data_IF_983095392677
#
_entry.id   IF_983095392677
#
_cell.length_a   1.000
_cell.length_b   1.000
_cell.length_c   1.000
_cell.angle_alpha   90.00
_cell.angle_beta   90.00
_cell.angle_gamma   90.00
#
_symmetry.space_group_name_H-M   'P 1'
#
loop_
_entity.id
_entity.type
_entity.pdbx_description
1 polymer ?
#
# COMPACT_ATOMS: atom_id res chain seq x y z
N UNK A 1 2.83 23.17 -22.36
CA UNK A 1 3.66 21.86 -22.14
C UNK A 1 2.78 20.62 -22.88
N UNK A 2 3.15 20.03 -24.11
CA UNK A 2 2.36 19.23 -24.91
C UNK A 2 2.41 17.94 -23.34
N UNK A 3 0.77 17.28 -22.79
CA UNK A 3 0.94 16.01 -22.00
C UNK A 3 2.04 15.15 -22.52
N UNK A 4 2.08 14.33 -21.81
CA UNK A 4 2.98 13.07 -21.99
C UNK A 4 1.76 11.98 -22.28
N UNK A 5 2.26 11.22 -23.68
CA UNK A 5 0.76 10.33 -24.37
C UNK A 5 0.76 9.39 -23.46
N UNK A 6 -0.35 8.69 -23.49
CA UNK A 6 -0.98 8.03 -22.03
C UNK A 6 -0.29 6.29 -23.10
N UNK A 7 0.06 5.55 -22.18
CA UNK A 7 0.18 4.55 -21.74
C UNK A 7 -0.83 3.59 -23.03
N UNK A 8 -0.07 3.07 -23.93
CA UNK A 8 -0.72 2.66 -24.84
C UNK A 8 -1.85 1.36 -24.12
N UNK A 9 -0.69 0.36 -23.92
CA UNK A 9 -1.35 -0.77 -22.97
C UNK A 9 -1.22 -0.55 -21.51
N UNK A 10 -2.17 -0.67 -20.40
CA UNK A 10 -1.87 -0.76 -18.64
C UNK A 10 -3.79 -1.07 -18.63
N UNK A 11 -3.26 -2.40 -17.50
CA UNK A 11 -4.69 -2.41 -16.80
C UNK A 11 -5.17 -1.54 -15.86
N UNK A 12 -6.44 -2.10 -15.49
CA UNK A 12 -6.99 -1.09 -14.86
C UNK A 12 -6.76 -1.41 -13.17
N UNK A 13 -6.24 -0.74 -11.97
CA UNK A 13 -6.49 -0.86 -10.60
C UNK A 13 -7.69 -1.59 -10.41
N UNK A 14 -7.12 -2.78 -9.79
CA UNK A 14 -8.69 -3.10 -8.86
C UNK A 14 -8.90 -2.93 -7.80
N UNK A 15 -9.88 -3.01 -7.07
CA UNK A 15 -10.31 -3.27 -5.59
C UNK A 15 -9.10 -3.45 -4.65
N UNK A 16 -9.00 -2.11 -3.89
CA UNK A 16 -8.47 -2.02 -2.77
C UNK A 16 -6.78 -2.49 -3.51
N UNK A 17 -6.13 -2.60 -4.37
CA UNK A 17 -5.24 -3.16 -4.74
C UNK A 17 -3.46 -2.16 -4.68
N UNK A 18 -2.69 -2.56 -3.74
CA UNK A 18 -1.72 -1.76 -3.84
C UNK A 18 -1.26 -1.27 -5.05
N UNK A 19 -0.40 0.38 -4.95
CA UNK A 19 -0.11 1.13 -6.02
C UNK A 19 1.13 0.19 -6.50
N UNK A 20 1.88 -0.44 -5.79
CA UNK A 20 3.15 -1.30 -6.48
C UNK A 20 2.90 -2.54 -7.16
N UNK A 21 1.91 -2.90 -6.66
CA UNK A 21 1.26 -4.00 -7.43
C UNK A 21 0.81 -3.69 -8.62
N UNK A 22 -0.02 -2.75 -8.97
CA UNK A 22 -0.82 -2.17 -10.18
C UNK A 22 0.48 -1.94 -10.92
N UNK A 23 1.58 -1.12 -10.93
CA UNK A 23 2.86 -0.64 -11.31
C UNK A 23 3.41 -1.96 -11.82
N UNK A 24 3.67 -3.09 -10.97
CA UNK A 24 4.23 -4.11 -11.61
C UNK A 24 3.35 -4.81 -12.38
N UNK A 25 2.14 -4.64 -12.38
CA UNK A 25 0.72 -5.50 -13.93
C UNK A 25 1.47 -4.49 -15.04
N UNK A 26 1.23 -3.39 -14.96
CA UNK A 26 1.54 -2.02 -15.72
C UNK A 26 3.03 -2.50 -16.64
N UNK A 27 4.01 -2.81 -15.78
CA UNK A 27 5.33 -3.03 -16.03
C UNK A 27 5.65 -4.45 -17.23
N UNK A 28 5.06 -5.37 -16.49
CA UNK A 28 4.96 -6.41 -17.19
C UNK A 28 4.46 -6.41 -18.60
N UNK A 29 3.20 -5.79 -18.41
CA UNK A 29 2.52 -5.32 -20.16
C UNK A 29 3.74 -4.95 -21.10
N UNK A 30 4.79 -4.56 -20.48
CA UNK A 30 5.98 -3.64 -21.64
C UNK A 30 7.15 -4.91 -21.41
N UNK A 31 7.01 -5.92 -20.75
CA UNK A 31 8.00 -6.67 -20.51
C UNK A 31 9.39 -6.08 -19.55
N UNK A 32 9.20 -4.90 -18.99
CA UNK A 32 10.10 -4.11 -17.82
C UNK A 32 9.75 -4.76 -16.32
N UNK A 33 10.42 -4.28 -15.39
CA UNK A 33 10.57 -3.98 -14.42
C UNK A 33 9.66 -2.74 -13.84
N UNK A 34 9.27 -2.64 -12.73
CA UNK A 34 8.88 -1.88 -11.96
C UNK A 34 9.84 -0.48 -11.76
N UNK A 35 11.06 -0.64 -11.67
CA UNK A 35 11.97 0.29 -11.48
C UNK A 35 12.31 1.07 -12.78
N UNK A 36 12.65 0.23 -14.18
CA UNK A 36 12.73 0.49 -15.19
C UNK A 36 11.18 1.07 -15.54
N UNK A 37 10.33 1.09 -15.29
CA UNK A 37 9.03 1.98 -15.45
C UNK A 37 9.19 3.03 -14.77
N UNK A 38 9.66 3.26 -13.62
CA UNK A 38 9.68 4.70 -13.03
C UNK A 38 10.42 5.44 -13.58
N UNK A 39 11.52 5.04 -13.17
CA UNK A 39 13.12 5.53 -13.80
C UNK A 39 12.89 6.22 -14.89
N UNK A 40 12.43 5.66 -16.22
CA UNK A 40 12.61 6.01 -17.43
C UNK A 40 11.43 6.69 -17.98
N UNK A 41 10.27 6.46 -17.74
CA UNK A 41 8.83 6.92 -18.01
C UNK A 41 8.51 8.14 -17.20
N UNK A 42 8.67 7.81 -15.99
CA UNK A 42 7.91 8.74 -14.76
C UNK A 42 9.38 9.78 -13.95
N UNK A 43 10.49 9.18 -14.50
CA UNK A 43 11.71 10.03 -13.57
C UNK A 43 11.45 9.57 -11.80
N UNK A 44 11.14 8.80 -11.28
CA UNK A 44 11.36 8.14 -10.09
C UNK A 44 11.87 7.02 -10.15
N UNK A 45 12.99 7.06 -8.90
CA UNK A 45 13.67 6.04 -8.66
C UNK A 45 13.85 5.01 -7.69
N UNK A 46 13.05 5.77 -6.45
CA UNK A 46 12.63 5.69 -5.13
C UNK A 46 11.17 4.62 -5.21
N UNK A 47 11.07 3.14 -4.75
CA UNK A 47 10.19 2.62 -4.43
C UNK A 47 9.45 2.40 -3.07
N UNK A 48 10.24 2.40 -1.93
CA UNK A 48 10.12 1.95 -0.74
C UNK A 48 8.94 2.99 -0.07
N UNK A 49 8.52 3.92 -0.37
CA UNK A 49 7.59 4.69 -0.42
C UNK A 49 5.99 4.54 -1.42
N UNK A 50 5.79 3.56 -2.27
CA UNK A 50 5.05 3.61 -3.37
C UNK A 50 3.46 3.22 -2.38
N UNK A 51 3.86 2.03 -1.38
CA UNK A 51 2.41 1.98 -1.06
C UNK A 51 2.24 2.59 0.46
N UNK A 52 3.53 3.31 1.03
CA UNK A 52 2.67 3.94 2.05
C UNK A 52 2.51 5.43 1.92
N UNK A 53 3.55 6.34 1.08
CA UNK A 53 2.85 7.75 1.07
C UNK A 53 3.83 8.10 -0.27
N UNK A 54 2.96 7.93 -1.59
CA UNK A 54 3.55 8.22 -2.43
C UNK A 54 3.78 9.75 -2.82
N UNK A 55 4.69 10.36 -3.17
CA UNK A 55 4.49 12.23 -4.06
C UNK A 55 3.16 11.81 -4.70
N UNK A 56 3.06 13.32 -4.28
CA UNK A 56 2.09 14.00 -5.46
C UNK A 56 2.40 14.34 -6.85
N UNK A 57 3.85 14.23 -6.96
CA UNK A 57 4.16 14.73 -8.30
C UNK A 57 4.20 12.60 -8.91
N UNK A 58 4.49 12.15 -8.12
CA UNK A 58 4.60 10.89 -8.76
C UNK A 58 2.93 10.20 -9.20
N UNK A 59 2.40 10.69 -8.01
CA UNK A 59 0.74 10.42 -8.44
C UNK A 59 -0.51 10.99 -9.69
N UNK A 60 0.42 12.13 -9.79
CA UNK A 60 -0.37 13.15 -10.92
C UNK A 60 0.62 12.75 -12.55
N UNK A 61 1.75 12.10 -12.02
CA UNK A 61 2.54 11.63 -13.22
C UNK A 61 1.72 10.25 -13.78
N UNK A 62 1.28 9.30 -13.15
CA UNK A 62 0.39 8.43 -13.04
C UNK A 62 -1.03 8.29 -13.28
N UNK A 63 -1.60 9.63 -12.75
CA UNK A 63 -3.12 10.24 -13.14
C UNK A 63 -2.70 10.67 -15.09
N UNK A 64 -1.81 11.35 -15.56
CA UNK A 64 -1.64 11.78 -16.69
C UNK A 64 -1.18 11.00 -17.59
N UNK A 65 -0.59 9.55 -16.89
CA UNK A 65 -0.12 8.40 -17.72
C UNK A 65 -1.45 7.58 -18.50
N UNK A 66 -1.94 7.11 -17.05
CA UNK A 66 -3.05 6.06 -17.18
C UNK A 66 -4.59 6.35 -17.48
N UNK A 67 -4.23 7.66 -16.54
CA UNK A 67 -5.99 8.35 -17.26
C UNK A 67 -6.76 7.66 -15.88
N UNK A 68 -6.09 7.07 -14.93
CA UNK A 68 -6.87 7.33 -13.65
C UNK A 68 -7.17 8.27 -13.13
N UNK A 69 -8.07 7.94 -11.99
CA UNK A 69 -8.57 9.60 -11.29
C UNK A 69 -7.33 9.66 -9.90
N UNK A 70 -6.96 10.72 -9.65
CA UNK A 70 -5.76 10.68 -8.52
C UNK A 70 -6.22 10.31 -7.55
N UNK A 71 -8.04 10.50 -7.04
CA UNK A 71 -8.20 9.84 -5.57
C UNK A 71 -8.60 8.29 -5.64
N UNK A 72 -8.14 7.60 -7.01
CA UNK A 72 -8.30 6.04 -6.97
C UNK A 72 -6.87 5.68 -6.82
N UNK A 73 -5.71 6.79 -6.94
CA UNK A 73 -4.41 6.28 -7.39
C UNK A 73 -4.12 6.35 -5.66
N UNK A 74 -4.52 7.28 -5.29
CA UNK A 74 -4.33 7.86 -3.59
C UNK A 74 -4.74 6.71 -2.45
N UNK A 75 -6.16 5.81 -2.57
CA UNK A 75 -6.57 4.73 -2.15
C UNK A 75 -5.32 3.71 -2.33
N UNK A 76 -5.16 3.10 -3.33
CA UNK A 76 -3.87 2.16 -3.29
C UNK A 76 -2.59 2.78 -2.44
N UNK A 77 -2.71 3.43 -1.35
CA UNK A 77 -1.25 3.66 -0.38
C UNK A 77 -1.78 4.05 0.57
N UNK A 78 -1.46 3.84 1.76
CA UNK A 78 -1.93 3.96 3.07
C UNK A 78 -1.87 5.56 3.48
N UNK A 79 -1.21 6.16 2.83
CA UNK A 79 -1.39 7.44 3.28
C UNK A 79 -2.79 8.10 2.18
N UNK A 80 -3.59 6.97 1.41
CA UNK A 80 -4.41 7.36 1.12
C UNK A 80 -6.03 7.06 2.16
N UNK A 81 -5.55 6.31 3.37
CA UNK A 81 -6.29 5.39 4.15
C UNK A 81 -6.33 6.51 5.05
N UNK A 82 -5.66 7.43 5.38
CA UNK A 82 -5.53 8.60 6.16
C UNK A 82 -7.03 9.33 5.88
N UNK A 83 -7.50 9.80 7.12
CA UNK A 83 -7.59 8.91 8.68
C UNK A 83 -8.32 8.68 8.83
N UNK A 84 -8.93 7.39 8.15
CA UNK A 84 -10.07 6.26 8.49
C UNK A 84 -9.66 5.15 8.66
N UNK A 85 -8.43 4.33 8.33
CA UNK A 85 -7.46 3.21 8.74
C UNK A 85 -6.61 3.72 9.75
N UNK A 86 -5.91 5.00 9.30
CA UNK A 86 -4.95 5.19 10.26
C UNK A 86 -5.34 6.57 10.92
N UNK A 87 -4.66 6.57 12.29
CA UNK A 87 -5.14 8.37 12.10
C UNK A 87 -4.47 9.38 11.88
N UNK A 88 -2.80 8.87 11.30
CA UNK A 88 -1.66 9.52 10.96
C UNK A 88 -0.62 8.19 10.39
N UNK A 89 0.26 8.73 9.15
CA UNK A 89 1.48 8.81 8.85
C UNK A 89 2.43 8.55 9.50
N UNK A 90 2.28 10.05 10.38
CA UNK A 90 3.66 10.74 11.21
C UNK A 90 4.27 9.83 12.56
N UNK A 91 5.20 9.39 12.51
CA UNK A 91 5.92 8.48 13.83
C UNK A 91 6.27 9.80 14.75
N UNK A 92 6.76 11.27 14.36
CA UNK A 92 6.53 12.05 15.88
C UNK A 92 6.13 11.98 16.88
N UNK A 93 4.43 11.71 16.85
CA UNK A 93 3.55 12.26 17.75
C UNK A 93 3.82 11.57 18.42
N UNK A 94 4.26 12.31 19.63
CA UNK A 94 4.69 10.91 21.18
C UNK A 94 3.75 10.76 21.62
N UNK A 95 2.18 11.37 21.76
CA UNK A 95 1.32 10.64 22.52
C UNK A 95 0.44 10.00 21.40
N UNK A 96 0.90 9.35 20.37
CA UNK A 96 0.18 8.59 19.32
C UNK A 96 -0.46 7.32 19.89
N UNK A 97 0.31 6.46 20.89
CA UNK A 97 0.12 5.38 21.27
C UNK A 97 -0.57 5.32 22.52
N UNK A 98 -0.19 6.55 23.22
CA UNK A 98 -1.53 6.90 24.54
C UNK A 98 -2.82 7.44 23.49
N UNK A 99 -3.05 7.97 22.98
CA UNK A 99 -3.82 8.49 22.54
C UNK A 99 -5.03 7.14 21.79
N UNK A 100 -4.39 6.77 20.96
CA UNK A 100 -4.99 4.86 20.33
C UNK A 100 -5.68 3.73 21.44
N UNK A 101 -4.50 3.79 22.56
CA UNK A 101 -4.92 2.98 23.55
C UNK A 101 -6.12 3.23 24.35
N UNK A 102 -6.43 4.37 24.67
CA UNK A 102 -6.94 5.20 25.96
C UNK A 102 -8.13 6.24 25.53
N UNK A 103 -8.08 6.42 23.90
CA UNK A 103 -9.46 7.06 23.44
C UNK A 103 -10.70 6.43 23.41
N UNK A 104 -11.15 5.15 23.84
CA UNK A 104 -12.42 4.88 24.46
C UNK A 104 -12.30 4.73 25.79
N UNK A 105 -11.57 4.92 26.42
CA UNK A 105 -10.95 4.47 27.86
C UNK A 105 -12.27 5.38 28.92
N UNK A 106 -13.14 5.28 28.94
CA UNK A 106 -14.22 6.00 29.86
C UNK A 106 -13.71 5.61 31.39
N UNK A 107 -13.92 4.13 31.93
CA UNK A 107 -13.60 3.45 33.16
C UNK A 107 -12.18 3.93 33.67
N UNK A 108 -11.09 4.85 33.20
CA UNK A 108 -9.62 4.40 33.37
C UNK A 108 -9.44 5.72 33.75
N UNK A 109 -9.51 6.56 35.30
CA UNK A 109 -9.01 7.63 35.30
C UNK A 109 -7.31 7.83 34.70
N UNK A 110 -6.77 9.19 34.74
CA UNK A 110 -5.84 9.60 33.77
C UNK A 110 -4.47 8.88 34.99
N UNK A 111 -4.58 9.12 35.93
CA UNK A 111 -3.68 8.76 37.26
C UNK A 111 -3.74 7.64 37.55
N UNK A 112 -4.09 6.45 37.01
CA UNK A 112 -4.06 4.68 36.80
C UNK A 112 -3.77 4.50 35.38
N UNK A 113 -3.37 4.97 35.06
CA UNK A 113 -3.08 4.88 33.35
C UNK A 113 -1.36 4.30 32.99
N UNK A 114 -0.88 3.16 33.15
CA UNK A 114 0.36 2.87 33.01
C UNK A 114 0.78 3.28 31.64
N UNK A 115 1.40 3.96 31.32
CA UNK A 115 1.97 4.55 29.78
C UNK A 115 3.17 3.39 30.15
N UNK A 116 3.24 3.40 28.66
CA UNK A 116 4.47 2.77 27.99
C UNK A 116 4.93 4.09 26.79
N UNK A 117 5.91 4.33 26.98
CA UNK A 117 7.22 5.49 25.68
C UNK A 117 7.28 4.15 24.85
N UNK A 118 6.82 4.80 23.31
CA UNK A 118 7.41 3.81 22.23
C UNK A 118 7.92 4.49 21.49
N UNK A 119 8.83 4.75 21.29
CA UNK A 119 9.11 5.77 19.78
C UNK A 119 8.72 5.75 18.76
N UNK A 120 8.83 6.81 17.71
CA UNK A 120 7.95 5.87 16.25
C UNK A 120 7.16 5.21 16.17
N UNK A 121 5.97 5.21 17.16
CA UNK A 121 5.06 4.13 16.84
C UNK A 121 3.96 4.64 15.98
N UNK A 122 3.00 3.77 15.61
CA UNK A 122 2.13 3.95 14.37
C UNK A 122 1.03 2.72 14.65
N UNK A 123 -0.02 3.38 14.75
CA UNK A 123 -0.87 2.34 14.63
C UNK A 123 -1.26 1.45 13.80
N UNK A 124 -1.15 -0.24 13.43
CA UNK A 124 -1.37 -0.92 12.82
C UNK A 124 -0.47 -1.04 11.66
N UNK A 125 0.69 -0.11 11.82
CA UNK A 125 1.68 -0.28 10.85
C UNK A 125 3.05 -1.05 11.17
N UNK A 126 3.25 -1.72 10.21
CA UNK A 126 4.57 -2.88 11.21
C UNK A 126 5.46 -2.18 10.60
N UNK A 127 6.85 -2.13 11.36
CA UNK A 127 7.80 -1.67 11.38
C UNK A 127 8.75 -2.09 10.63
N UNK A 128 8.42 -3.66 9.96
CA UNK A 128 9.39 -4.66 8.42
C UNK A 128 7.90 -4.57 7.74
N UNK A 129 8.64 -4.34 6.57
CA UNK A 129 7.33 -4.46 5.60
C UNK A 129 7.10 -6.18 5.52
N UNK A 130 5.50 -6.35 5.90
CA UNK A 130 4.86 -7.32 5.48
C UNK A 130 4.63 -7.85 4.27
N UNK A 131 5.24 -9.07 3.59
CA UNK A 131 5.14 -9.33 2.02
C UNK A 131 4.07 -11.06 1.99
N UNK A 132 2.82 -10.57 2.24
CA UNK A 132 1.79 -11.63 1.84
C UNK A 132 1.26 -11.98 0.66
N UNK A 133 0.87 -12.54 0.01
CA UNK A 133 -0.38 -12.90 -0.68
C UNK A 133 -1.22 -13.92 -0.72
N UNK A 134 -2.76 -14.15 -1.26
CA UNK A 134 -2.79 -15.30 -1.40
C UNK A 134 -2.48 -16.35 -3.17
N UNK A 135 -2.26 -17.20 -2.63
CA UNK A 135 -1.80 -18.29 -3.77
C UNK A 135 -2.60 -18.56 -4.63
N UNK A 136 -4.06 -18.14 -4.49
CA UNK A 136 -4.97 -18.66 -5.64
C UNK A 136 -5.12 -17.65 -6.24
N UNK A 137 -5.37 -16.54 -5.66
CA UNK A 137 -5.06 -15.13 -6.86
C UNK A 137 -4.06 -14.66 -7.73
N UNK A 138 -2.75 -14.94 -6.80
CA UNK A 138 -1.40 -15.06 -8.21
C UNK A 138 -1.22 -15.95 -8.97
N UNK A 139 -2.16 -17.08 -9.06
CA UNK A 139 -2.19 -18.65 -9.51
C UNK A 139 -2.95 -17.84 -10.56
N UNK A 140 -4.15 -16.99 -10.65
CA UNK A 140 -4.62 -16.50 -11.59
C UNK A 140 -4.52 -15.52 -12.78
N UNK A 141 -3.81 -16.09 -13.88
CA UNK A 141 -3.29 -14.93 -14.91
C UNK A 141 -4.38 -13.64 -14.67
N UNK A 142 -5.67 -13.54 -14.63
CA UNK A 142 -6.57 -12.67 -14.76
C UNK A 142 -6.90 -11.63 -13.47
N UNK A 143 -5.88 -12.38 -12.01
CA UNK A 143 -6.29 -11.82 -11.06
C UNK A 143 -4.79 -11.42 -10.00
N UNK A 144 -3.67 -11.35 -10.64
CA UNK A 144 -2.35 -11.57 -10.09
C UNK A 144 -2.58 -9.92 -9.13
N UNK A 145 -3.26 -9.38 -8.56
CA UNK A 145 -3.47 -8.43 -7.98
C UNK A 145 -3.03 -8.91 -5.90
N UNK A 146 -2.01 -8.28 -5.72
CA UNK A 146 -1.53 -7.79 -4.55
C UNK A 146 -2.20 -6.56 -3.36
N UNK A 147 -3.60 -7.13 -2.58
CA UNK A 147 -4.08 -6.24 -1.92
C UNK A 147 -3.54 -5.61 -1.02
N UNK A 148 -3.20 -4.01 -0.90
CA UNK A 148 -2.87 -3.00 0.18
C UNK A 148 -3.07 -3.69 1.76
N UNK A 149 -4.07 -4.13 2.05
CA UNK A 149 -4.69 -4.51 3.47
C UNK A 149 -3.69 -5.76 3.80
N UNK A 150 -3.30 -6.78 2.53
CA UNK A 150 -2.43 -7.76 3.15
C UNK A 150 -1.32 -7.27 3.26
N UNK A 151 -0.31 -6.31 3.48
CA UNK A 151 0.49 -5.65 3.98
C UNK A 151 0.66 -5.07 5.39
N UNK A 152 -0.59 -5.35 6.27
CA UNK A 152 -1.30 -4.90 7.66
C UNK A 152 -1.52 -6.03 8.29
N UNK A 153 -0.87 -6.32 9.73
CA UNK A 153 -1.13 -7.16 10.34
C UNK A 153 -2.72 -7.03 10.91
N UNK A 154 -3.49 -6.65 10.02
CA UNK A 154 -4.85 -6.57 10.55
C UNK A 154 -6.26 -8.19 9.69
N UNK A 155 -5.56 -8.67 8.66
CA UNK A 155 -5.87 -9.64 8.29
C UNK A 155 -4.81 -10.70 8.02
N UNK A 156 -5.15 -12.31 8.12
CA UNK A 156 -4.12 -13.31 7.85
C UNK A 156 -5.27 -14.17 6.66
N UNK A 157 -5.94 -14.12 6.02
CA UNK A 157 -6.88 -14.54 5.65
C UNK A 157 -6.73 -14.21 4.05
N UNK A 158 -6.89 -14.15 2.76
CA UNK A 158 -7.94 -14.02 1.29
C UNK A 158 -9.45 -13.59 2.07
N UNK A 159 -9.61 -12.34 1.65
CA UNK A 159 -11.51 -12.09 1.63
C UNK A 159 -11.94 -12.62 0.16
N UNK A 160 -11.14 -12.64 -0.74
CA UNK A 160 -12.05 -13.93 -1.83
C UNK A 160 -12.29 -15.01 -1.77
N UNK A 161 -10.86 -15.69 -1.15
CA UNK A 161 -10.67 -17.05 -1.71
C UNK A 161 -10.68 -17.76 0.24
N UNK A 162 -10.47 -17.18 1.32
CA UNK A 162 -11.06 -17.80 2.39
C UNK A 162 -9.33 -18.31 3.20
N UNK A 163 -8.97 -18.54 1.82
CA UNK A 163 -7.05 -19.26 2.31
C UNK A 163 -6.94 -18.34 2.89
N UNK A 164 -5.56 -18.69 3.28
CA UNK A 164 -3.93 -18.04 4.61
C UNK A 164 -3.60 -17.46 3.41
N UNK A 165 -2.92 -16.20 4.09
CA UNK A 165 -1.92 -15.66 3.05
C UNK A 165 -0.91 -16.01 3.00
N UNK A 166 0.00 -16.52 2.24
CA UNK A 166 1.43 -17.19 2.49
C UNK A 166 2.23 -16.22 2.44
N UNK A 167 3.85 -16.07 2.52
CA UNK A 167 4.56 -15.77 2.19
C UNK A 167 5.07 -15.19 0.94
N UNK A 168 5.47 -13.70 0.11
CA UNK A 168 5.30 -13.98 -1.41
C UNK A 168 6.45 -12.91 -1.25
N UNK A 169 7.51 -13.49 -2.67
CA UNK A 169 8.68 -12.93 -3.13
C UNK A 169 8.54 -11.14 -3.52
N UNK A 170 7.37 -11.18 -4.48
CA UNK A 170 7.71 -10.05 -5.44
C UNK A 170 7.41 -10.40 -6.74
N UNK A 171 7.14 -11.77 -6.71
CA UNK A 171 6.85 -12.40 -8.13
C UNK A 171 5.75 -13.18 -8.03
N UNK A 172 5.31 -12.85 -9.50
CA UNK A 172 3.95 -14.44 -9.73
C UNK A 172 4.46 -15.62 -10.36
N UNK A 173 4.63 -16.80 -9.21
CA UNK A 173 5.08 -17.93 -9.74
C UNK A 173 6.19 -18.81 -9.36
N UNK A 174 6.58 -18.04 -7.87
CA UNK A 174 7.58 -18.63 -7.06
C UNK A 174 6.98 -18.64 -5.81
N UNK A 175 6.73 -20.03 -5.21
CA UNK A 175 6.67 -20.37 -4.01
C UNK A 175 7.83 -21.32 -3.47
N UNK A 176 7.19 -21.04 -1.97
CA UNK A 176 8.39 -22.86 -1.45
C UNK A 176 7.27 -23.83 -1.65
#
# INVERSE_FOLDING_TARGET
>A
MKSAPRWPLHPAPKEGEALSSWLNRVAACYQMDVHELLAHDLGHSQLDDLDTAPSLSLLTALCQRSGVELERLRSMSLAGWVPWLLDSLDDSVPAALETYTFQCAVLLPKRTRKVRSITRWRAWLPSQTIRRACPQCLNDPTNQAVLLVWQLPLMLSCPQHGCWLESYWGMPGRYL
#
